data_IF_527702150474
#
_entry.id   IF_527702150474
#
_cell.length_a   1.000
_cell.length_b   1.000
_cell.length_c   1.000
_cell.angle_alpha   90.00
_cell.angle_beta   90.00
_cell.angle_gamma   90.00
#
_symmetry.space_group_name_H-M   'P 1'
#
loop_
_entity.id
_entity.type
_entity.pdbx_description
1 polymer ?
#
# COMPACT_ATOMS: atom_id res chain seq x y z
N UNK A 1 20.07 -11.69 18.27
CA UNK A 1 20.06 -10.92 16.67
C UNK A 1 21.14 -11.89 15.91
N UNK A 2 22.20 -11.99 16.09
CA UNK A 2 23.18 -12.90 15.66
C UNK A 2 23.00 -14.26 16.10
N UNK A 3 22.00 -15.18 16.85
CA UNK A 3 22.07 -16.39 17.33
C UNK A 3 23.62 -16.85 17.73
N UNK A 4 23.72 -17.87 17.70
CA UNK A 4 25.27 -18.47 18.51
C UNK A 4 26.27 -18.22 17.13
N UNK A 5 26.61 -17.06 16.19
CA UNK A 5 27.95 -16.62 16.06
C UNK A 5 28.56 -15.89 16.87
N UNK A 6 30.14 -16.41 17.09
CA UNK A 6 30.92 -15.70 17.67
C UNK A 6 30.87 -14.14 17.54
N UNK A 7 31.47 -13.83 18.68
CA UNK A 7 31.76 -12.02 18.27
C UNK A 7 32.38 -11.50 17.46
N UNK A 8 33.74 -12.05 17.59
CA UNK A 8 34.70 -11.93 16.51
C UNK A 8 34.15 -11.97 15.16
N UNK A 9 32.95 -12.16 14.50
CA UNK A 9 32.18 -12.78 13.33
C UNK A 9 31.81 -11.92 13.20
N UNK A 10 30.88 -11.53 13.99
CA UNK A 10 29.08 -10.54 13.74
C UNK A 10 30.01 -9.04 13.87
N UNK A 11 30.34 -8.72 14.54
CA UNK A 11 31.21 -7.75 15.23
C UNK A 11 32.12 -7.12 14.41
N UNK A 12 32.48 -7.98 13.15
CA UNK A 12 33.49 -7.90 11.71
C UNK A 12 32.76 -7.11 10.81
N UNK A 13 31.14 -7.34 11.08
CA UNK A 13 30.08 -7.34 9.25
C UNK A 13 29.68 -5.84 9.61
N UNK A 14 30.36 -5.25 8.85
CA UNK A 14 29.71 -4.03 8.74
C UNK A 14 28.13 -4.11 8.85
N UNK A 15 27.29 -4.73 8.27
CA UNK A 15 25.99 -4.58 8.04
C UNK A 15 24.91 -4.64 9.30
N UNK A 16 25.60 -5.53 9.87
CA UNK A 16 25.22 -6.17 11.32
C UNK A 16 25.26 -5.05 12.49
N UNK A 17 26.63 -4.31 12.57
CA UNK A 17 26.82 -3.22 13.13
C UNK A 17 25.69 -2.09 12.74
N UNK A 18 25.65 -1.51 11.66
CA UNK A 18 24.69 -0.83 11.38
C UNK A 18 23.61 -0.96 11.39
N UNK A 19 22.95 -2.13 11.82
CA UNK A 19 21.52 -2.88 11.85
C UNK A 19 21.47 -2.82 13.55
N UNK A 20 22.50 -2.56 14.43
CA UNK A 20 22.30 -3.08 15.92
C UNK A 20 22.70 -1.22 16.08
N UNK A 21 23.43 -0.57 15.46
CA UNK A 21 23.70 0.98 15.91
C UNK A 21 22.56 1.83 15.50
N UNK A 22 21.24 1.56 14.25
CA UNK A 22 20.52 1.80 14.15
C UNK A 22 18.84 1.70 15.28
N UNK A 23 18.84 0.14 15.47
CA UNK A 23 17.65 -0.12 16.18
C UNK A 23 17.98 -0.60 17.63
N UNK A 24 19.61 -0.39 18.43
CA UNK A 24 19.77 -0.94 19.54
C UNK A 24 20.66 -0.48 20.39
N UNK A 25 21.06 0.83 19.86
CA UNK A 25 22.30 1.61 20.50
C UNK A 25 21.80 1.51 21.92
N UNK A 26 20.65 1.63 22.49
CA UNK A 26 20.02 1.98 23.86
C UNK A 26 20.04 0.86 24.73
N UNK A 27 20.11 -0.82 23.67
CA UNK A 27 20.23 -2.03 24.65
C UNK A 27 22.07 -2.18 24.95
N UNK A 28 21.71 -2.99 26.18
CA UNK A 28 22.88 -3.61 26.30
C UNK A 28 23.65 -5.15 25.69
N UNK A 29 24.55 -5.41 25.02
CA UNK A 29 25.20 -6.56 24.96
C UNK A 29 24.69 -7.53 24.90
N UNK A 30 24.93 -7.68 26.44
CA UNK A 30 24.49 -8.92 27.31
C UNK A 30 23.12 -8.76 27.86
N UNK A 31 22.25 -8.17 27.14
CA UNK A 31 20.66 -7.99 27.72
C UNK A 31 20.10 -9.27 27.64
N UNK A 32 19.12 -9.94 28.38
CA UNK A 32 18.61 -10.97 28.26
C UNK A 32 16.98 -10.62 27.71
N UNK A 33 17.29 -11.00 26.39
CA UNK A 33 15.69 -11.31 25.71
C UNK A 33 14.62 -11.18 26.66
N UNK A 34 14.19 -12.03 27.42
CA UNK A 34 13.03 -12.68 28.18
C UNK A 34 12.93 -11.11 29.45
N UNK A 35 14.07 -10.28 29.67
CA UNK A 35 13.63 -9.22 30.24
C UNK A 35 13.56 -7.72 30.20
N UNK A 36 13.65 -7.67 28.55
CA UNK A 36 13.41 -6.83 27.49
C UNK A 36 11.48 -6.44 27.95
N UNK A 37 11.20 -4.59 27.41
CA UNK A 37 10.03 -5.02 27.63
C UNK A 37 9.54 -4.83 26.02
N UNK A 38 8.19 -5.50 25.91
CA UNK A 38 7.80 -5.53 24.60
C UNK A 38 8.31 -4.58 22.92
N UNK A 39 8.24 -3.48 23.29
CA UNK A 39 8.95 -2.54 22.17
C UNK A 39 10.12 -2.94 21.95
N UNK A 40 11.12 -3.19 23.45
CA UNK A 40 12.57 -3.94 22.81
C UNK A 40 12.57 -4.79 22.21
N UNK A 41 11.88 -6.05 22.36
CA UNK A 41 11.92 -7.11 21.84
C UNK A 41 11.16 -7.13 20.43
N UNK A 42 10.33 -6.43 20.47
CA UNK A 42 10.07 -6.07 18.73
C UNK A 42 11.17 -5.26 18.28
N UNK A 43 11.70 -4.57 18.66
CA UNK A 43 13.25 -3.85 18.10
C UNK A 43 14.14 -4.87 17.74
N UNK A 44 14.03 -5.85 18.83
CA UNK A 44 15.31 -6.78 18.58
C UNK A 44 15.23 -7.95 17.26
N UNK A 45 14.09 -8.05 17.25
CA UNK A 45 13.00 -8.84 16.15
C UNK A 45 13.69 -8.31 14.90
N UNK A 46 13.16 -6.85 14.77
CA UNK A 46 13.42 -6.43 13.69
C UNK A 46 15.05 -6.42 13.26
N UNK A 47 15.45 -6.30 13.99
CA UNK A 47 17.30 -5.85 13.99
C UNK A 47 17.80 -7.42 13.34
N UNK A 48 16.90 -8.85 13.96
CA UNK A 48 17.18 -10.05 13.76
C UNK A 48 17.18 -10.29 12.37
N UNK A 49 16.15 -9.75 11.39
CA UNK A 49 15.57 -9.79 10.23
C UNK A 49 16.34 -9.12 9.60
N UNK A 50 16.28 -8.06 9.95
CA UNK A 50 17.27 -6.88 8.78
C UNK A 50 18.64 -7.01 8.57
N UNK A 51 19.07 -7.57 9.93
CA UNK A 51 20.44 -8.68 9.51
C UNK A 51 21.26 -9.65 8.64
N UNK A 52 19.63 -10.48 8.65
CA UNK A 52 19.59 -11.95 7.59
C UNK A 52 19.94 -11.09 6.31
N UNK A 53 19.97 -12.00 5.27
CA UNK A 53 20.24 -11.95 3.68
C UNK A 53 18.61 -12.67 3.22
N UNK A 54 17.82 -11.82 3.38
CA UNK A 54 16.63 -12.31 2.50
C UNK A 54 16.24 -11.64 1.16
N UNK A 55 16.03 -11.85 0.23
CA UNK A 55 15.65 -11.44 -1.11
C UNK A 55 14.01 -10.28 -1.03
N UNK A 56 13.27 -11.27 -0.03
CA UNK A 56 11.43 -10.96 0.12
C UNK A 56 11.47 -10.38 1.54
N UNK A 57 11.17 -9.44 2.04
CA UNK A 57 10.83 -8.22 3.53
C UNK A 57 9.01 -8.26 3.59
N UNK A 58 9.02 -9.16 4.04
CA UNK A 58 7.50 -8.61 4.64
C UNK A 58 7.51 -7.44 6.01
N UNK A 59 7.25 -6.51 6.06
CA UNK A 59 6.93 -5.96 7.53
C UNK A 59 5.52 -5.17 7.60
N UNK A 60 5.01 -5.69 8.65
CA UNK A 60 4.09 -4.91 9.40
C UNK A 60 3.82 -4.03 10.83
N UNK A 61 3.66 -3.00 10.28
CA UNK A 61 3.81 -1.65 11.20
C UNK A 61 5.24 -1.76 11.88
N UNK A 62 6.22 -1.47 11.04
CA UNK A 62 8.03 -1.39 11.39
C UNK A 62 8.29 -0.45 12.76
N UNK A 63 7.65 0.91 12.00
CA UNK A 63 8.02 1.76 13.09
C UNK A 63 7.02 1.83 14.33
N UNK A 64 6.40 1.04 14.62
CA UNK A 64 5.64 0.80 16.14
C UNK A 64 6.95 0.67 17.25
N UNK A 65 7.11 1.56 18.07
CA UNK A 65 8.26 1.86 19.22
C UNK A 65 9.73 2.17 18.81
N UNK A 66 9.69 2.53 17.48
CA UNK A 66 10.33 3.91 17.31
C UNK A 66 10.88 4.74 17.50
N UNK A 67 12.20 5.62 17.70
CA UNK A 67 12.15 6.75 18.04
C UNK A 67 12.23 7.54 16.36
N UNK A 68 12.54 8.88 16.12
CA UNK A 68 12.42 9.10 14.57
C UNK A 68 13.79 9.12 14.18
N UNK A 69 14.59 9.24 14.96
CA UNK A 69 16.19 8.91 14.35
C UNK A 69 15.96 7.31 14.05
N UNK A 70 15.66 6.23 14.52
CA UNK A 70 15.13 4.81 14.18
C UNK A 70 14.81 4.18 13.26
N UNK A 71 13.37 5.26 12.74
CA UNK A 71 12.32 5.92 11.81
C UNK A 71 13.49 6.10 10.51
N UNK A 72 14.25 7.44 10.50
CA UNK A 72 15.01 7.90 9.41
C UNK A 72 16.20 6.74 8.93
N UNK A 73 16.61 6.00 9.87
CA UNK A 73 17.60 5.11 9.70
C UNK A 73 16.91 3.80 9.04
N UNK A 74 15.79 3.28 9.64
CA UNK A 74 15.30 2.01 8.54
C UNK A 74 14.67 2.95 7.12
N UNK A 75 14.34 3.61 7.11
CA UNK A 75 14.07 4.23 5.68
C UNK A 75 14.95 4.36 5.10
N UNK A 76 16.71 4.48 5.18
CA UNK A 76 17.51 4.38 4.58
C UNK A 76 18.06 3.41 4.14
N UNK A 77 18.09 2.35 5.35
CA UNK A 77 18.56 1.10 5.55
C UNK A 77 17.43 0.07 4.29
N UNK A 78 16.20 0.29 4.24
CA UNK A 78 15.31 -0.24 3.39
C UNK A 78 15.73 0.30 1.89
N UNK A 79 15.76 1.41 1.71
CA UNK A 79 15.95 2.11 0.73
C UNK A 79 17.15 1.56 -0.32
N UNK A 80 18.56 1.15 0.52
CA UNK A 80 19.91 0.37 0.11
C UNK A 80 20.17 -0.18 0.34
N UNK A 81 18.89 -1.44 0.75
CA UNK A 81 19.14 -2.63 0.63
C UNK A 81 19.69 -3.59 -0.15
N UNK A 82 18.45 -3.58 -1.39
CA UNK A 82 18.95 -4.56 -2.25
C UNK A 82 19.39 -3.58 -3.45
N UNK A 83 20.15 -4.02 -4.52
CA UNK A 83 20.63 -4.03 -5.74
C UNK A 83 19.55 -3.17 -6.56
N UNK A 84 19.38 -2.66 -7.45
CA UNK A 84 18.32 -2.20 -8.55
C UNK A 84 18.13 -3.45 -9.14
N UNK A 85 16.71 -3.76 -9.24
CA UNK A 85 15.86 -4.98 -9.56
C UNK A 85 16.49 -6.09 -8.92
N UNK A 86 16.40 -6.05 -8.20
CA UNK A 86 17.26 -7.10 -6.94
C UNK A 86 16.35 -6.97 -5.82
N UNK A 87 15.53 -8.08 -4.94
CA UNK A 87 14.46 -8.07 -4.06
C UNK A 87 13.81 -7.33 -3.80
N UNK A 88 12.78 -7.84 -3.15
CA UNK A 88 11.27 -7.27 -2.83
C UNK A 88 10.75 -6.44 -0.83
N UNK A 89 10.14 -5.51 -1.38
CA UNK A 89 9.39 -4.96 0.01
C UNK A 89 8.30 -4.86 -0.22
N UNK A 90 7.28 -5.39 1.06
CA UNK A 90 5.87 -5.55 1.40
C UNK A 90 6.35 -5.20 2.59
N UNK A 91 5.32 -3.70 3.02
CA UNK A 91 5.09 -3.19 4.40
C UNK A 91 3.82 -2.69 3.99
N UNK A 92 3.41 -2.57 5.50
CA UNK A 92 1.90 -1.92 5.77
C UNK A 92 2.34 -1.23 6.92
N UNK A 93 1.73 -0.51 6.82
CA UNK A 93 2.48 0.43 8.02
C UNK A 93 1.29 2.17 7.79
N UNK A 94 0.92 2.63 8.61
CA UNK A 94 0.21 4.16 8.97
C UNK A 94 1.45 5.00 8.81
N UNK A 95 2.50 4.86 8.79
CA UNK A 95 3.41 5.89 8.33
C UNK A 95 3.91 6.88 7.25
N UNK A 96 3.00 7.71 6.82
CA UNK A 96 3.59 8.15 5.44
C UNK A 96 4.61 8.58 4.92
N UNK A 97 5.42 9.14 5.65
CA UNK A 97 6.64 9.63 5.40
C UNK A 97 7.47 7.95 4.96
N UNK A 98 7.13 7.38 5.76
CA UNK A 98 7.97 6.33 5.68
C UNK A 98 7.86 5.71 4.18
N UNK A 99 6.18 5.42 3.77
CA UNK A 99 5.99 4.63 2.10
C UNK A 99 6.55 5.72 1.44
N UNK A 100 5.98 7.33 1.47
CA UNK A 100 7.01 8.31 0.35
C UNK A 100 8.51 7.82 0.27
N UNK A 101 9.16 8.13 1.19
CA UNK A 101 10.32 7.37 1.77
C UNK A 101 10.98 6.23 0.85
N UNK A 102 10.01 5.04 0.74
CA UNK A 102 10.53 3.64 0.40
C UNK A 102 9.98 3.10 -0.56
N UNK A 103 8.86 3.17 -1.05
CA UNK A 103 7.80 2.67 -1.81
C UNK A 103 7.91 2.94 -3.14
N UNK A 104 7.52 2.56 -4.30
CA UNK A 104 7.85 2.43 -5.32
C UNK A 104 6.20 2.54 -5.96
N UNK A 105 5.07 1.42 -5.17
CA UNK A 105 4.01 1.29 -5.58
C UNK A 105 3.37 1.41 -3.73
N UNK A 106 1.82 2.07 -4.01
CA UNK A 106 0.94 1.75 -2.80
C UNK A 106 -0.47 0.82 -3.32
N UNK A 107 -0.44 -0.24 -2.61
CA UNK A 107 -1.66 -0.89 -2.69
C UNK A 107 -2.65 -0.47 -1.88
N UNK A 108 -3.81 -0.20 -2.23
CA UNK A 108 -4.77 0.39 -1.78
C UNK A 108 -5.98 -0.97 -1.22
N UNK A 109 -6.13 -1.92 -0.38
CA UNK A 109 -7.11 -2.70 -0.09
C UNK A 109 -8.33 -2.66 0.67
N UNK A 110 -9.60 -2.48 -0.10
CA UNK A 110 -10.89 -2.20 0.03
C UNK A 110 -11.74 -3.66 -0.10
N UNK A 111 -13.14 -3.56 0.39
CA UNK A 111 -13.73 -4.45 -0.67
C UNK A 111 -13.50 -5.65 -1.39
N UNK A 112 -12.57 -6.52 -0.39
CA UNK A 112 -11.61 -7.39 -1.06
C UNK A 112 -11.16 -7.07 -2.31
N UNK A 113 -11.16 -5.88 -3.04
CA UNK A 113 -9.79 -5.62 -3.85
C UNK A 113 -8.98 -5.08 -3.63
N UNK A 114 -7.61 -5.25 -4.55
CA UNK A 114 -6.21 -4.82 -4.17
C UNK A 114 -6.31 -3.91 -5.31
N UNK A 115 -5.87 -2.68 -5.51
CA UNK A 115 -5.88 -1.38 -5.91
C UNK A 115 -4.53 -1.18 -6.19
N UNK A 116 -3.63 -1.34 -7.18
CA UNK A 116 -2.38 -0.39 -7.37
C UNK A 116 -2.32 0.62 -7.58
N UNK A 117 -1.41 1.27 -7.01
CA UNK A 117 -1.10 2.76 -7.30
C UNK A 117 0.25 3.06 -7.53
N UNK A 118 0.93 3.65 -8.46
CA UNK A 118 2.44 4.03 -8.31
C UNK A 118 2.72 5.16 -7.83
N UNK A 119 4.18 5.24 -7.00
CA UNK A 119 4.77 5.76 -5.82
C UNK A 119 4.06 5.49 -4.35
N UNK A 120 4.42 6.61 -3.49
CA UNK A 120 4.44 6.67 -2.34
C UNK A 120 3.56 6.99 -1.85
N UNK A 121 2.92 7.37 -1.13
CA UNK A 121 1.51 8.26 -0.09
C UNK A 121 1.04 9.52 -0.92
N UNK A 122 1.76 10.52 -1.18
CA UNK A 122 1.63 11.41 -1.52
C UNK A 122 1.36 11.04 -2.81
N UNK A 123 1.64 10.60 -4.02
CA UNK A 123 1.38 10.00 -5.04
C UNK A 123 0.04 9.52 -5.30
N UNK A 124 0.03 8.72 -4.63
CA UNK A 124 -1.14 7.78 -4.34
C UNK A 124 -2.71 8.67 -4.01
N UNK A 125 -2.33 10.04 -3.64
CA UNK A 125 -3.63 10.20 -2.97
C UNK A 125 -3.93 11.24 -4.29
N UNK A 126 -2.87 11.81 -4.82
CA UNK A 126 -3.25 12.34 -6.30
C UNK A 126 -3.89 11.79 -7.06
N UNK A 127 -3.64 10.15 -7.41
CA UNK A 127 -3.96 9.75 -7.90
C UNK A 127 -5.45 9.04 -7.91
N UNK A 128 -5.60 8.62 -6.70
CA UNK A 128 -6.97 8.44 -6.22
C UNK A 128 -8.20 9.84 -6.32
N UNK A 129 -7.90 10.78 -5.91
CA UNK A 129 -8.82 11.77 -5.86
C UNK A 129 -9.19 12.21 -7.69
N UNK A 130 -7.53 12.05 -8.47
CA UNK A 130 -8.69 11.98 -10.09
C UNK A 130 -9.13 10.87 -10.22
N UNK A 131 -9.30 9.52 -10.12
CA UNK A 131 -9.82 8.42 -10.24
C UNK A 131 -10.76 8.73 -9.61
N UNK A 132 -11.51 9.27 -8.80
CA UNK A 132 -12.58 9.12 -8.07
C UNK A 132 -13.35 10.66 -8.91
N UNK A 133 -12.45 11.70 -9.09
CA UNK A 133 -13.01 12.20 -10.26
C UNK A 133 -13.86 11.94 -11.38
N UNK A 134 -12.65 11.29 -12.21
CA UNK A 134 -13.03 10.25 -13.40
C UNK A 134 -14.08 9.19 -13.62
N UNK A 135 -14.53 9.01 -12.44
CA UNK A 135 -15.44 7.88 -11.83
C UNK A 135 -16.71 8.54 -11.59
N UNK A 136 -17.06 9.89 -11.29
CA UNK A 136 -17.99 10.50 -10.72
C UNK A 136 -18.53 11.63 -12.44
N UNK A 137 -17.92 11.43 -12.81
CA UNK A 137 -17.83 11.93 -14.49
C UNK A 137 -18.59 10.77 -15.34
N UNK A 138 -17.66 9.50 -15.06
CA UNK A 138 -18.61 8.60 -16.38
C UNK A 138 -19.85 8.21 -15.57
N UNK A 139 -20.14 8.35 -14.34
CA UNK A 139 -21.32 7.81 -13.74
C UNK A 139 -21.99 9.02 -14.09
N UNK A 140 -22.17 10.14 -14.06
CA UNK A 140 -23.03 11.49 -14.58
C UNK A 140 -23.26 10.84 -15.57
N UNK A 141 -22.64 10.96 -16.86
CA UNK A 141 -22.57 10.82 -18.29
C UNK A 141 -23.46 9.50 -18.14
N UNK A 142 -22.87 8.83 -17.41
CA UNK A 142 -23.78 7.31 -17.56
C UNK A 142 -25.46 7.33 -17.40
N UNK A 143 -25.83 8.45 -16.10
CA UNK A 143 -27.49 8.88 -15.54
C UNK A 143 -27.80 9.47 -16.84
N UNK A 144 -27.09 10.34 -17.09
CA UNK A 144 -27.71 11.51 -18.09
C UNK A 144 -28.54 10.72 -19.49
N UNK A 145 -27.59 9.73 -19.83
CA UNK A 145 -27.61 9.26 -21.13
C UNK A 145 -29.20 8.14 -20.31
N UNK A 146 -28.90 7.61 -19.46
CA UNK A 146 -30.34 6.63 -19.25
C UNK A 146 -31.22 7.41 -18.51
N UNK A 147 -31.29 8.85 -18.28
CA UNK A 147 -32.56 9.72 -17.78
C UNK A 147 -32.97 10.15 -19.55
N UNK A 148 -31.55 10.20 -20.17
CA UNK A 148 -32.66 10.58 -22.02
C UNK A 148 -33.42 9.24 -22.75
N UNK A 149 -32.81 8.38 -22.34
CA UNK A 149 -33.09 7.07 -23.53
C UNK A 149 -34.46 6.83 -22.10
N UNK A 150 -34.72 7.20 -21.26
CA UNK A 150 -36.17 6.53 -20.36
C UNK A 150 -37.28 7.50 -20.54
N UNK A 151 -36.82 8.94 -21.12
CA UNK A 151 -37.86 9.92 -21.38
C UNK A 151 -37.92 9.81 -23.05
N UNK A 152 -37.09 9.13 -23.76
CA UNK A 152 -37.26 8.31 -25.18
C UNK A 152 -38.45 7.26 -24.86
N UNK A 153 -38.20 6.47 -24.26
CA UNK A 153 -39.34 5.34 -23.76
C UNK A 153 -40.46 5.67 -23.25
N UNK A 154 -40.75 6.32 -22.64
CA UNK A 154 -41.88 7.46 -22.12
C UNK A 154 -42.48 8.48 -22.88
N UNK A 155 -41.96 8.86 -24.06
CA UNK A 155 -42.86 9.45 -25.31
C UNK A 155 -43.05 8.22 -26.20
N UNK A 156 -44.87 8.59 -26.23
CA UNK A 156 -45.52 7.43 -27.74
C UNK A 156 -44.35 7.52 -28.38
N UNK A 157 -44.69 6.39 -29.52
CA UNK A 157 -44.29 6.48 -30.51
C UNK A 157 -45.12 7.64 -32.15
N UNK A 158 -44.40 8.08 -32.58
CA UNK A 158 -45.01 9.05 -33.42
C UNK A 158 -45.88 8.06 -34.27
N UNK A 159 -46.87 8.50 -34.78
CA UNK A 159 -47.92 7.80 -35.41
C UNK A 159 -48.35 7.21 -36.67
N UNK A 160 -46.39 6.87 -37.13
CA UNK A 160 -46.37 6.07 -38.35
C UNK A 160 -45.11 4.96 -38.50
N UNK A 161 -44.26 5.20 -36.69
CA UNK A 161 -43.28 4.30 -36.88
C UNK A 161 -43.16 3.63 -35.44
N UNK A 162 -42.91 2.45 -35.53
CA UNK A 162 -42.56 1.51 -34.69
C UNK A 162 -41.13 1.91 -33.64
N UNK A 163 -41.10 1.75 -32.48
CA UNK A 163 -39.93 2.11 -31.81
C UNK A 163 -38.91 0.57 -32.51
N UNK A 164 -37.63 0.69 -32.80
CA UNK A 164 -37.24 -0.27 -32.92
C UNK A 164 -36.94 -1.41 -31.89
N UNK A 165 -37.07 -2.09 -31.67
CA UNK A 165 -36.80 -3.47 -30.59
C UNK A 165 -35.56 -3.61 -29.95
N UNK A 166 -34.50 -3.21 -31.10
CA UNK A 166 -33.09 -3.29 -30.59
C UNK A 166 -32.82 -2.31 -29.50
N UNK A 167 -33.29 -0.89 -30.11
CA UNK A 167 -33.03 -0.28 -29.09
C UNK A 167 -34.07 -0.12 -27.93
N UNK A 168 -35.43 -0.52 -28.00
CA UNK A 168 -35.80 -0.61 -26.72
C UNK A 168 -35.05 -1.69 -25.74
N UNK A 169 -34.46 -2.51 -26.10
CA UNK A 169 -33.67 -3.75 -25.83
C UNK A 169 -32.48 -2.70 -24.81
N UNK A 170 -31.54 -2.22 -25.68
CA UNK A 170 -30.40 -1.54 -25.19
C UNK A 170 -30.74 -0.35 -24.03
N UNK A 171 -31.61 0.18 -24.29
CA UNK A 171 -32.50 1.74 -23.25
C UNK A 171 -32.86 0.83 -21.95
N UNK A 172 -33.41 -0.25 -21.74
CA UNK A 172 -33.76 -1.11 -20.92
C UNK A 172 -32.14 -1.77 -20.06
N UNK A 173 -31.77 -2.02 -20.96
CA UNK A 173 -30.24 -2.49 -20.51
C UNK A 173 -29.12 -1.83 -19.43
N UNK A 174 -29.21 -0.63 -20.23
CA UNK A 174 -28.95 0.52 -19.74
C UNK A 174 -29.43 1.35 -18.20
N UNK A 175 -30.93 0.93 -17.94
CA UNK A 175 -31.14 1.46 -16.92
C UNK A 175 -31.28 0.79 -15.99
N UNK A 176 -31.04 -0.25 -16.44
CA UNK A 176 -30.99 -1.80 -15.33
C UNK A 176 -29.83 -1.84 -14.62
N UNK A 177 -28.97 -1.45 -15.63
CA UNK A 177 -27.37 -1.15 -14.92
C UNK A 177 -27.09 -0.11 -14.33
N UNK A 178 -27.75 0.99 -14.00
CA UNK A 178 -27.79 2.01 -12.66
C UNK A 178 -28.02 1.38 -11.79
N UNK A 179 -27.35 1.69 -10.43
CA UNK A 179 -27.71 1.35 -9.54
C UNK A 179 -28.70 2.36 -9.01
N UNK A 180 -29.84 1.81 -8.04
CA UNK A 180 -30.54 2.80 -7.35
C UNK A 180 -29.90 3.63 -5.99
N UNK A 181 -29.90 4.67 -6.43
CA UNK A 181 -29.30 5.48 -4.97
C UNK A 181 -30.43 5.45 -3.65
#
# INVERSE_FOLDING_TARGET
VVGDTPEHEWAGDPKVRDVLGGLLKDLPWDAVVGELSGGQRRRVALARLLAGDHDVLALDEPTNHLDVEAITWLAAHLRNRWSRNAGALLLVTHDRWLLDEVCTATWEVHDRIVEPFEGGYAAYILQRVERDRQSAVIEQRRKNLARKELAWLRRGAPARTSKPKFRIDAANALIADVPEI
#
